data_IF_184911201290
#
_entry.id   IF_184911201290
#
_cell.length_a   1.000
_cell.length_b   1.000
_cell.length_c   1.000
_cell.angle_alpha   90.00
_cell.angle_beta   90.00
_cell.angle_gamma   90.00
#
_symmetry.space_group_name_H-M   'P 1'
#
loop_
_entity.id
_entity.type
_entity.pdbx_description
1 polymer ?
#
# COMPACT_ATOMS: atom_id res chain seq x y z
N UNK A 1 -9.28 11.45 1.12
CA UNK A 1 -9.99 9.52 0.94
C UNK A 1 -8.63 8.86 1.24
N UNK A 2 -9.60 7.38 1.62
CA UNK A 2 -8.94 6.39 2.32
C UNK A 2 -9.20 5.36 1.87
N UNK A 3 -7.67 4.73 1.28
CA UNK A 3 -7.77 3.27 0.50
C UNK A 3 -7.32 2.17 1.42
N UNK A 4 -7.71 1.44 1.39
CA UNK A 4 -7.19 0.00 2.04
C UNK A 4 -6.95 -0.79 0.52
N UNK A 5 -6.12 -1.91 0.86
CA UNK A 5 -5.71 -2.60 -0.28
C UNK A 5 -5.36 -4.01 0.75
N UNK A 6 -6.03 -5.10 0.72
CA UNK A 6 -5.35 -6.74 1.13
C UNK A 6 -4.91 -7.53 0.50
N UNK A 7 -4.00 -8.15 0.40
CA UNK A 7 -3.10 -8.87 -0.20
C UNK A 7 -2.67 -10.48 0.12
N UNK A 8 -3.51 -11.63 -0.69
CA UNK A 8 -3.00 -12.50 -0.85
C UNK A 8 -2.04 -13.28 -0.78
N UNK A 9 -0.90 -12.79 -0.07
CA UNK A 9 0.58 -13.95 -0.43
C UNK A 9 1.09 -14.73 0.41
N UNK A 10 1.52 -15.67 -0.45
CA UNK A 10 1.67 -17.27 0.58
C UNK A 10 3.42 -17.14 0.88
N UNK A 11 3.91 -16.64 0.31
CA UNK A 11 5.39 -16.71 1.02
C UNK A 11 5.84 -15.60 1.58
N UNK A 12 6.36 -15.99 2.53
CA UNK A 12 7.08 -15.10 3.96
C UNK A 12 7.83 -14.07 3.00
N UNK A 13 9.51 -14.36 2.15
CA UNK A 13 9.93 -13.65 1.41
C UNK A 13 9.20 -12.33 0.69
N UNK A 14 8.08 -12.52 0.19
CA UNK A 14 7.29 -12.10 -0.75
C UNK A 14 6.63 -11.43 -0.08
N UNK A 15 5.64 -11.58 1.30
CA UNK A 15 4.96 -10.64 2.24
C UNK A 15 6.16 -9.43 2.82
N UNK A 16 7.35 -9.84 2.82
CA UNK A 16 8.65 -8.83 3.30
C UNK A 16 8.89 -7.98 2.38
N UNK A 17 8.96 -8.39 0.64
CA UNK A 17 9.04 -7.79 -0.16
C UNK A 17 7.94 -6.59 -0.31
N UNK A 18 7.08 -7.01 -0.06
CA UNK A 18 5.79 -6.00 -0.04
C UNK A 18 5.36 -4.87 0.47
N UNK A 19 5.79 -5.60 2.26
CA UNK A 19 6.07 -3.86 3.00
C UNK A 19 7.47 -3.66 2.53
N UNK A 20 8.30 -3.86 2.02
CA UNK A 20 9.43 -3.40 1.71
C UNK A 20 8.80 -2.18 0.41
N UNK A 21 8.44 -2.54 -0.31
CA UNK A 21 8.20 -1.62 -1.34
C UNK A 21 6.99 -0.44 -1.19
N UNK A 22 6.60 -0.30 0.00
CA UNK A 22 5.52 0.00 0.59
C UNK A 22 6.35 1.56 1.56
N UNK A 23 7.42 1.06 2.13
CA UNK A 23 7.92 1.72 2.72
C UNK A 23 8.92 2.79 1.89
N UNK A 24 9.39 1.65 0.29
CA UNK A 24 10.06 2.59 -0.56
C UNK A 24 9.10 4.01 -1.52
N UNK A 25 7.95 3.52 -1.61
CA UNK A 25 6.77 3.99 -1.93
C UNK A 25 6.50 5.54 -1.08
N UNK A 26 6.31 5.44 0.38
CA UNK A 26 6.28 6.45 1.52
C UNK A 26 7.44 7.54 0.53
N UNK A 27 9.06 7.20 0.82
CA UNK A 27 9.56 8.16 0.55
C UNK A 27 9.80 8.44 -0.60
N UNK A 28 9.39 7.85 -1.78
CA UNK A 28 9.45 8.22 -3.00
C UNK A 28 8.30 8.59 -4.06
N UNK A 29 6.93 8.70 -3.59
CA UNK A 29 6.00 9.10 -3.59
C UNK A 29 5.85 10.67 -3.87
N UNK A 30 5.90 11.39 -5.21
CA UNK A 30 6.10 12.95 -5.35
C UNK A 30 5.01 13.03 -6.30
N UNK A 31 4.00 14.15 -6.34
CA UNK A 31 3.02 14.83 -7.43
C UNK A 31 3.85 16.21 -7.81
N UNK A 32 4.24 16.24 -8.57
CA UNK A 32 4.86 17.86 -9.15
C UNK A 32 6.02 18.25 -7.91
N UNK A 33 6.87 16.62 -8.03
CA UNK A 33 8.23 17.09 -7.03
C UNK A 33 7.51 17.31 -4.99
N UNK A 34 6.60 16.97 -5.01
CA UNK A 34 6.55 17.27 -3.57
C UNK A 34 5.46 16.04 -2.87
N UNK A 35 5.71 15.39 -1.59
CA UNK A 35 4.85 14.77 -1.49
C UNK A 35 3.22 14.86 -1.55
N UNK A 36 2.94 13.92 -1.56
CA UNK A 36 1.21 14.02 -1.99
C UNK A 36 0.42 13.36 -0.69
N UNK A 37 1.24 11.95 -0.71
CA UNK A 37 0.15 11.12 0.08
C UNK A 37 0.47 11.21 1.71
N UNK A 38 -0.75 11.28 2.34
CA UNK A 38 -1.24 12.05 3.72
C UNK A 38 -0.58 11.06 4.79
N UNK A 39 -0.75 9.95 4.60
CA UNK A 39 0.07 8.68 5.67
C UNK A 39 -0.07 7.49 4.41
N UNK A 40 0.69 6.48 5.04
CA UNK A 40 1.04 4.83 4.32
C UNK A 40 1.36 3.88 5.29
N UNK A 41 0.53 3.62 5.16
CA UNK A 41 0.78 1.88 6.53
C UNK A 41 0.71 0.96 6.02
N UNK A 42 1.52 -0.23 6.32
CA UNK A 42 1.67 -1.63 5.34
C UNK A 42 1.86 -2.25 6.93
N UNK A 43 1.08 -3.57 6.88
CA UNK A 43 1.02 -4.33 8.49
C UNK A 43 0.62 -5.93 7.66
N UNK A 44 1.21 -6.65 8.34
CA UNK A 44 0.81 -8.40 8.23
C UNK A 44 -0.30 -8.29 9.29
N UNK A 45 -1.62 -8.68 8.57
CA UNK A 45 -1.90 -9.46 9.20
C UNK A 45 -2.10 -10.63 10.34
N UNK A 46 -2.50 -10.34 11.73
CA UNK A 46 -2.22 -11.02 12.30
C UNK A 46 -2.58 -12.31 13.11
N UNK A 47 -4.08 -12.28 12.20
CA UNK A 47 -5.14 -13.21 12.56
C UNK A 47 -5.38 -13.95 11.41
N UNK A 48 -4.26 -14.60 10.61
CA UNK A 48 -4.43 -15.36 9.56
C UNK A 48 -4.35 -16.53 9.56
N UNK A 49 -4.54 -17.26 10.72
CA UNK A 49 -5.12 -18.85 10.91
C UNK A 49 -6.60 -18.49 11.25
N UNK A 50 -7.13 -17.78 11.39
CA UNK A 50 -8.80 -17.62 11.28
C UNK A 50 -9.24 -17.16 10.58
N UNK A 51 -10.71 -17.74 9.71
CA UNK A 51 -11.44 -17.98 8.22
C UNK A 51 -12.10 -16.14 8.44
N UNK A 52 -11.88 -15.28 9.43
CA UNK A 52 -12.33 -13.83 9.24
C UNK A 52 -10.79 -12.77 8.70
N UNK A 53 -10.00 -13.76 8.74
CA UNK A 53 -8.75 -12.96 7.92
C UNK A 53 -9.04 -13.20 5.93
N UNK A 54 -9.96 -14.00 5.89
CA UNK A 54 -10.33 -14.29 4.61
C UNK A 54 -9.09 -14.53 3.18
N UNK A 55 -7.77 -14.73 4.05
CA UNK A 55 -6.26 -15.23 3.66
C UNK A 55 -5.77 -13.91 3.17
N UNK A 56 -6.24 -13.00 3.58
CA UNK A 56 -5.17 -12.12 3.61
C UNK A 56 -4.01 -12.03 4.61
N UNK A 57 -2.73 -11.82 4.07
CA UNK A 57 -1.85 -11.56 4.90
C UNK A 57 -1.03 -10.07 5.10
N UNK A 58 -1.43 -9.76 3.96
CA UNK A 58 -1.28 -7.73 4.10
C UNK A 58 -2.48 -7.14 4.54
N UNK A 59 -2.38 -6.18 5.02
CA UNK A 59 -2.98 -4.80 5.10
C UNK A 59 -2.42 -3.45 5.06
N UNK A 60 -2.97 -3.12 3.69
CA UNK A 60 -2.35 -1.87 3.58
C UNK A 60 -3.31 -0.66 3.64
N UNK A 61 -2.98 0.48 3.95
CA UNK A 61 -3.78 1.91 4.26
C UNK A 61 -3.12 3.11 3.68
N UNK A 62 -3.51 3.90 2.87
CA UNK A 62 -3.36 4.78 2.06
C UNK A 62 -4.22 6.07 2.52
N UNK A 63 -3.85 7.41 2.77
CA UNK A 63 -5.09 8.62 2.97
C UNK A 63 -4.13 9.75 2.09
N UNK A 64 -5.11 10.34 1.50
CA UNK A 64 -4.89 11.51 0.61
C UNK A 64 -6.08 12.66 0.78
N UNK A 65 -5.39 13.40 0.82
CA UNK A 65 -5.93 14.72 1.01
C UNK A 65 -7.29 14.92 0.20
N UNK A 66 -7.60 14.97 -1.26
CA UNK A 66 -8.31 14.68 -1.90
C UNK A 66 -8.08 13.54 -3.11
N UNK A 67 -9.78 13.68 -4.38
CA UNK A 67 -9.86 12.27 -4.55
C UNK A 67 -8.90 12.30 -6.35
N UNK A 68 -8.92 13.53 -6.20
CA UNK A 68 -7.41 13.72 -7.38
C UNK A 68 -6.07 13.35 -6.90
N UNK A 69 -5.98 13.65 -5.95
CA UNK A 69 -4.37 12.64 -5.28
C UNK A 69 -4.52 11.33 -5.55
N UNK A 70 -5.39 10.70 -4.88
CA UNK A 70 -5.67 8.96 -5.18
C UNK A 70 -6.01 8.71 -6.46
N UNK A 71 -6.48 9.78 -7.77
CA UNK A 71 -6.42 8.99 -9.34
C UNK A 71 -5.43 9.06 -9.04
N UNK A 72 -4.52 10.27 -8.88
CA UNK A 72 -2.88 10.19 -9.49
C UNK A 72 -2.11 9.36 -8.92
N UNK A 73 -2.06 8.64 -7.64
CA UNK A 73 -1.45 7.58 -7.28
C UNK A 73 -2.22 6.18 -7.76
N UNK A 74 -3.17 5.75 -8.18
CA UNK A 74 -3.45 4.74 -8.97
C UNK A 74 -3.31 4.85 -10.15
N UNK A 75 -3.45 5.91 -11.01
CA UNK A 75 -3.05 6.09 -12.42
C UNK A 75 -1.55 6.56 -13.08
N UNK A 76 -1.05 7.22 -11.98
CA UNK A 76 0.44 8.15 -12.50
C UNK A 76 1.51 8.01 -11.59
N UNK A 77 1.50 7.99 -10.47
CA UNK A 77 2.53 7.35 -9.36
C UNK A 77 3.02 6.97 -10.05
N UNK A 78 4.71 7.06 -10.55
CA UNK A 78 5.55 5.95 -10.66
C UNK A 78 6.30 5.44 -9.65
N UNK A 79 6.04 5.77 -8.27
CA UNK A 79 6.70 4.97 -7.33
C UNK A 79 5.35 3.46 -6.91
N UNK A 80 4.25 3.68 -7.59
CA UNK A 80 3.46 2.91 -7.32
C UNK A 80 3.15 1.77 -8.16
N UNK A 81 3.61 2.11 -9.31
CA UNK A 81 3.52 1.16 -10.37
C UNK A 81 4.59 -0.25 -10.08
N UNK A 82 5.55 -0.01 -9.11
CA UNK A 82 6.31 -1.45 -8.91
C UNK A 82 5.42 -2.59 -7.95
N UNK A 83 4.20 -1.65 -7.49
CA UNK A 83 3.62 -2.06 -6.78
C UNK A 83 1.96 -3.06 -7.25
N UNK A 84 2.09 -2.72 -8.14
CA UNK A 84 0.49 -3.34 -9.19
C UNK A 84 0.98 -4.20 -9.32
#
# INVERSE_FOLDING_TARGET
VKRLTFFKVAKEEDIQAVLKEYEILRKNALKDGKPYIVSNVSRRVLNTSSPLSEGYTIASQSIFQSHEDHDFYDQKCEAHKELK
#
